data_IF_565055430152
#
_entry.id   IF_565055430152
#
_cell.length_a   1.000
_cell.length_b   1.000
_cell.length_c   1.000
_cell.angle_alpha   90.00
_cell.angle_beta   90.00
_cell.angle_gamma   90.00
#
_symmetry.space_group_name_H-M   'P 1'
#
loop_
_entity.id
_entity.type
_entity.pdbx_description
1 polymer ?
#
# COMPACT_ATOMS: atom_id res chain seq x y z
N UNK A 1 6.58 -9.26 2.14
CA UNK A 1 6.36 -8.24 3.27
C UNK A 1 7.54 -7.38 3.24
N UNK A 2 8.82 -7.55 2.80
CA UNK A 2 9.65 -6.85 3.09
C UNK A 2 9.75 -5.23 1.72
N UNK A 3 9.17 -5.32 1.31
CA UNK A 3 8.79 -4.28 0.61
C UNK A 3 7.81 -3.15 1.28
N UNK A 4 6.75 -3.74 2.00
CA UNK A 4 5.80 -2.93 2.84
C UNK A 4 6.19 -2.61 3.83
N UNK A 5 7.10 -3.37 4.34
CA UNK A 5 8.25 -2.52 5.79
C UNK A 5 9.10 -1.52 5.01
N UNK A 6 9.75 -1.45 4.06
CA UNK A 6 10.45 -0.02 3.47
C UNK A 6 9.63 0.93 3.25
N UNK A 7 8.45 0.69 2.51
CA UNK A 7 7.61 1.58 1.98
C UNK A 7 7.14 2.88 3.48
N UNK A 8 6.62 1.95 4.44
CA UNK A 8 6.23 2.38 5.39
C UNK A 8 7.28 3.18 6.25
N UNK A 9 8.53 2.70 5.78
CA UNK A 9 9.55 3.37 6.65
C UNK A 9 10.01 4.68 5.62
N UNK A 10 9.59 4.72 4.75
CA UNK A 10 9.73 5.97 3.80
C UNK A 10 8.44 6.99 3.76
N UNK A 11 7.43 6.36 4.46
CA UNK A 11 6.32 7.33 4.98
C UNK A 11 6.27 7.70 6.25
N UNK A 12 7.28 7.32 7.23
CA UNK A 12 7.50 7.79 8.43
C UNK A 12 8.74 8.68 8.33
N UNK A 13 9.73 8.16 7.60
CA UNK A 13 10.64 9.31 6.97
C UNK A 13 10.29 10.95 6.07
N UNK A 14 9.05 10.55 5.45
CA UNK A 14 8.06 11.55 5.16
C UNK A 14 7.57 12.93 5.96
N UNK A 15 6.65 11.90 7.00
CA UNK A 15 6.36 12.51 7.95
C UNK A 15 7.77 13.54 8.84
N UNK A 16 8.94 12.66 8.91
CA UNK A 16 9.54 13.72 9.90
C UNK A 16 10.21 14.66 9.05
N UNK A 17 10.91 14.14 7.62
CA UNK A 17 11.56 14.90 6.81
C UNK A 17 10.70 16.54 6.50
N UNK A 18 9.68 16.43 6.63
CA UNK A 18 8.74 17.58 6.19
C UNK A 18 9.44 18.91 6.14
N UNK A 19 10.52 18.72 7.48
CA UNK A 19 10.75 20.57 7.21
C UNK A 19 12.66 20.37 6.71
N UNK A 20 13.04 19.39 6.19
CA UNK A 20 13.88 19.16 5.57
C UNK A 20 14.05 18.86 3.74
N UNK A 21 14.19 20.25 3.38
CA UNK A 21 13.77 20.11 1.70
C UNK A 21 14.52 18.97 0.47
N UNK A 22 15.20 18.69 1.21
CA UNK A 22 16.07 17.42 0.50
C UNK A 22 15.95 16.27 0.74
N UNK A 23 15.08 15.93 1.84
CA UNK A 23 14.91 14.97 2.17
C UNK A 23 13.18 14.10 1.91
N UNK A 24 12.28 15.05 1.18
CA UNK A 24 10.91 15.03 0.81
C UNK A 24 11.24 14.14 -0.45
N UNK A 25 11.65 15.01 -1.41
CA UNK A 25 12.00 14.29 -2.86
C UNK A 25 12.53 13.15 -2.82
N UNK A 26 13.62 12.93 -2.02
CA UNK A 26 14.25 11.53 -2.17
C UNK A 26 13.67 10.56 -1.31
N UNK A 27 12.98 10.67 -0.48
CA UNK A 27 11.80 9.85 0.28
C UNK A 27 10.97 9.44 -0.89
N UNK A 28 10.23 10.45 -1.37
CA UNK A 28 9.20 10.31 -2.73
C UNK A 28 9.55 9.36 -3.83
N UNK A 29 10.91 9.25 -4.10
CA UNK A 29 11.48 8.42 -4.85
C UNK A 29 11.21 6.86 -4.42
N UNK A 30 12.31 6.58 -3.13
CA UNK A 30 12.10 5.75 -2.88
C UNK A 30 10.61 4.53 -2.30
N UNK A 31 9.92 5.62 -1.86
CA UNK A 31 8.49 5.56 -1.60
C UNK A 31 7.69 5.00 -2.81
N UNK A 32 7.76 5.67 -3.88
CA UNK A 32 7.46 5.11 -5.38
C UNK A 32 8.16 4.09 -5.63
N UNK A 33 9.39 3.51 -5.36
CA UNK A 33 9.85 2.56 -5.64
C UNK A 33 9.26 1.07 -5.35
N UNK A 34 9.13 1.14 -3.95
CA UNK A 34 8.59 0.11 -3.15
C UNK A 34 6.80 -0.12 -3.18
N UNK A 35 6.34 1.32 -3.33
CA UNK A 35 5.33 1.06 -3.92
C UNK A 35 4.49 0.33 -5.07
N UNK A 36 5.64 0.71 -6.13
CA UNK A 36 5.98 0.05 -7.68
C UNK A 36 5.66 -1.64 -7.26
N UNK A 37 6.88 -1.88 -6.84
CA UNK A 37 6.86 -3.47 -6.51
C UNK A 37 5.03 -3.96 -5.67
N UNK A 38 4.48 -3.34 -4.67
CA UNK A 38 3.79 -3.47 -3.81
C UNK A 38 2.15 -3.45 -5.04
N UNK A 39 2.32 -2.57 -5.66
CA UNK A 39 1.40 -2.62 -7.09
C UNK A 39 1.21 -3.98 -7.55
N UNK A 40 2.62 -4.27 -8.38
CA UNK A 40 2.15 -5.43 -9.18
C UNK A 40 1.99 -6.65 -8.66
N UNK A 41 2.82 -6.74 -6.88
CA UNK A 41 2.62 -7.99 -6.33
C UNK A 41 0.71 -8.19 -5.85
N UNK A 42 0.45 -7.02 -5.40
CA UNK A 42 -0.86 -7.29 -4.86
C UNK A 42 -2.52 -6.99 -6.53
N UNK A 43 -1.83 -6.81 -7.83
CA UNK A 43 -2.41 -6.55 -8.95
C UNK A 43 -2.35 -8.48 -9.04
N UNK A 44 -1.11 -8.72 -8.93
CA UNK A 44 -0.69 -10.45 -9.50
C UNK A 44 -1.66 -11.02 -8.60
N UNK A 45 -1.50 -11.16 -7.06
CA UNK A 45 -2.19 -11.97 -6.27
C UNK A 45 -3.96 -11.27 -6.38
N UNK A 46 -4.54 -10.88 -6.85
CA UNK A 46 -5.82 -10.64 -7.45
C UNK A 46 -6.26 -11.06 -8.04
N UNK A 47 -5.35 -11.16 -9.33
CA UNK A 47 -5.70 -11.86 -10.69
C UNK A 47 -5.56 -13.61 -11.09
N UNK A 48 -4.92 -14.09 -9.80
CA UNK A 48 -4.75 -15.71 -9.77
C UNK A 48 -5.24 -16.45 -8.60
N UNK A 49 -6.29 -15.74 -8.04
CA UNK A 49 -7.46 -16.30 -6.71
C UNK A 49 -7.89 -17.32 -7.44
N UNK A 50 -7.74 -19.17 -7.32
CA UNK A 50 -7.95 -20.07 -7.82
C UNK A 50 -9.71 -20.50 -8.09
N UNK A 51 -10.16 -20.92 -8.96
CA UNK A 51 -11.79 -20.78 -9.15
C UNK A 51 -12.76 -19.69 -9.05
N UNK A 52 -12.19 -18.50 -9.18
CA UNK A 52 -12.52 -16.99 -9.36
C UNK A 52 -12.69 -16.42 -10.68
N UNK A 53 -14.03 -16.22 -11.65
CA UNK A 53 -14.13 -15.71 -12.90
C UNK A 53 -13.00 -14.33 -12.65
N UNK A 54 -12.08 -14.07 -14.12
CA UNK A 54 -11.18 -13.62 -14.20
C UNK A 54 -11.94 -11.44 -13.94
N UNK A 55 -12.87 -11.49 -14.68
CA UNK A 55 -13.86 -10.39 -15.02
C UNK A 55 -14.34 -9.71 -12.99
N UNK A 56 -14.88 -11.19 -12.20
CA UNK A 56 -15.01 -10.76 -11.24
C UNK A 56 -14.09 -10.39 -10.18
N UNK A 57 -12.74 -11.08 -10.18
CA UNK A 57 -11.48 -10.81 -9.66
C UNK A 57 -11.26 -9.23 -10.02
N UNK A 58 -11.10 -8.71 -11.27
CA UNK A 58 -10.54 -7.79 -11.53
C UNK A 58 -11.94 -6.40 -10.93
N UNK A 59 -13.16 -6.63 -11.57
CA UNK A 59 -14.20 -5.30 -10.85
C UNK A 59 -13.89 -5.38 -9.15
N UNK A 60 -13.72 -6.68 -8.67
CA UNK A 60 -13.78 -6.32 -7.08
C UNK A 60 -12.46 -5.60 -6.62
N UNK A 61 -11.33 -5.99 -7.50
CA UNK A 61 -9.67 -5.30 -7.14
C UNK A 61 -10.00 -4.12 -7.76
N UNK A 62 -10.10 -3.30 -8.37
CA UNK A 62 -10.43 -2.08 -8.70
C UNK A 62 -11.43 -0.88 -8.67
N UNK A 63 -12.67 -1.37 -7.76
CA UNK A 63 -13.32 -1.43 -6.44
C UNK A 63 -12.21 -0.67 -5.96
N UNK A 64 -11.72 -1.68 -4.75
CA UNK A 64 -11.33 -1.60 -3.75
C UNK A 64 -9.71 -0.26 -3.84
N UNK A 65 -9.10 -0.62 -5.04
CA UNK A 65 -8.00 0.24 -5.56
C UNK A 65 -8.71 1.59 -5.62
N UNK A 66 -9.90 2.06 -6.64
CA UNK A 66 -10.37 3.03 -6.87
C UNK A 66 -11.08 4.02 -5.52
N UNK A 67 -11.79 3.13 -4.81
CA UNK A 67 -12.81 3.43 -3.36
C UNK A 67 -11.41 4.15 -2.55
N UNK A 68 -10.63 3.02 -1.83
CA UNK A 68 -9.38 4.09 -1.50
C UNK A 68 -8.36 5.30 -2.41
N UNK A 69 -8.65 4.98 -3.45
CA UNK A 69 -8.20 6.35 -4.07
C UNK A 69 -9.05 7.42 -4.01
N UNK A 70 -10.01 7.14 -3.70
CA UNK A 70 -11.24 8.54 -3.58
C UNK A 70 -11.32 8.79 -1.59
N UNK A 71 -10.81 8.12 -1.06
CA UNK A 71 -11.25 8.36 0.58
C UNK A 71 -9.72 8.49 1.38
N UNK A 72 -8.59 8.67 -0.12
CA UNK A 72 -7.35 8.94 0.64
C UNK A 72 -7.12 10.56 0.62
N UNK A 73 -7.65 11.17 -0.17
CA UNK A 73 -7.25 12.93 0.15
C UNK A 73 -8.45 13.45 0.80
N UNK A 74 -9.76 12.65 1.11
CA UNK A 74 -10.47 13.45 1.99
C UNK A 74 -10.23 13.29 3.72
N UNK A 75 -9.75 12.08 3.55
CA UNK A 75 -9.27 11.77 5.48
C UNK A 75 -7.47 12.75 5.30
N UNK A 76 -7.14 12.40 3.91
CA UNK A 76 -5.07 13.65 4.27
C UNK A 76 -5.97 14.80 4.68
N UNK A 77 -6.64 15.07 4.13
CA UNK A 77 -7.05 16.69 4.04
C UNK A 77 -7.84 16.91 5.12
N UNK A 78 -8.31 16.12 6.12
CA UNK A 78 -8.97 16.43 7.43
C UNK A 78 -8.03 16.00 8.04
N UNK A 79 -6.75 15.27 8.62
CA UNK A 79 -6.11 14.90 9.15
C UNK A 79 -4.87 16.38 9.32
N UNK A 80 -4.90 16.85 8.09
CA UNK A 80 -3.90 18.03 7.82
C UNK A 80 -4.59 19.28 8.67
N UNK A 81 -5.88 19.36 8.19
CA UNK A 81 -6.67 20.40 8.74
C UNK A 81 -6.79 20.47 10.39
N UNK A 82 -6.72 19.32 10.89
CA UNK A 82 -7.07 18.77 12.29
C UNK A 82 -5.90 19.14 13.21
N UNK A 83 -4.69 18.61 12.92
CA UNK A 83 -3.16 18.00 13.12
C UNK A 83 -2.27 18.90 12.80
N UNK A 84 -2.07 18.43 11.45
CA UNK A 84 -0.78 19.56 10.53
C UNK A 84 -0.65 18.00 9.47
N UNK A 85 0.11 18.70 8.32
CA UNK A 85 -0.01 18.04 6.89
C UNK A 85 1.34 16.76 6.97
N UNK A 86 2.05 16.89 8.35
CA UNK A 86 3.02 15.90 8.72
C UNK A 86 2.50 14.72 8.68
N UNK A 87 1.18 14.66 10.00
CA UNK A 87 0.21 13.44 10.15
C UNK A 87 -0.17 12.34 9.36
N UNK A 88 -0.79 13.12 8.06
CA UNK A 88 -1.19 12.55 7.00
C UNK A 88 -0.32 11.30 6.60
N UNK A 89 1.16 11.15 6.49
CA UNK A 89 2.19 10.38 6.23
C UNK A 89 2.37 9.11 7.31
N UNK A 90 1.82 9.57 8.74
CA UNK A 90 1.93 8.82 9.93
C UNK A 90 0.90 7.88 9.85
N UNK A 91 -0.38 8.47 9.65
CA UNK A 91 -1.26 8.03 9.35
C UNK A 91 -1.18 7.18 8.02
N UNK A 92 -0.96 7.27 7.09
CA UNK A 92 -0.69 6.34 5.86
C UNK A 92 0.15 5.35 6.11
N UNK A 93 0.98 4.99 6.91
CA UNK A 93 1.97 4.46 7.47
C UNK A 93 1.26 3.81 8.51
N UNK A 94 0.22 3.54 9.23
CA UNK A 94 -0.45 3.35 10.32
C UNK A 94 -1.25 1.86 9.28
N UNK A 95 -1.93 2.27 8.39
CA UNK A 95 -2.44 2.16 7.50
C UNK A 95 -2.07 0.40 6.41
N UNK A 96 -0.76 0.87 6.36
CA UNK A 96 0.34 0.00 5.68
C UNK A 96 0.53 -0.90 6.59
N UNK A 97 0.57 -0.92 7.86
CA UNK A 97 0.89 -1.53 8.84
C UNK A 97 -0.01 -2.47 8.95
N UNK A 98 -1.40 -1.88 9.12
CA UNK A 98 -2.28 -2.89 9.15
C UNK A 98 -2.71 -3.82 8.11
N UNK A 99 -2.44 -3.57 7.31
CA UNK A 99 -2.57 -3.94 5.94
C UNK A 99 -1.80 -5.02 6.03
N UNK A 100 -0.37 -5.02 6.10
CA UNK A 100 1.05 -5.90 6.36
C UNK A 100 0.14 -7.09 7.34
N UNK A 101 -0.37 -6.71 9.13
CA UNK A 101 -0.85 -7.22 9.66
C UNK A 101 -1.88 -8.34 9.20
N UNK A 102 -3.03 -7.37 8.11
CA UNK A 102 -3.94 -8.58 7.40
C UNK A 102 -2.89 -10.26 6.66
N UNK A 103 -2.00 -9.24 5.58
CA UNK A 103 -1.40 -10.31 4.70
C UNK A 103 -0.74 -11.54 5.92
N UNK A 104 0.10 -11.08 7.07
CA UNK A 104 0.73 -12.20 8.02
C UNK A 104 -0.11 -12.92 7.90
N UNK A 105 -1.44 -12.39 8.85
CA UNK A 105 -2.68 -13.39 9.34
C UNK A 105 -3.17 -14.13 8.41
N UNK A 106 -3.47 -14.05 7.42
CA UNK A 106 -3.93 -14.27 6.02
C UNK A 106 -3.05 -14.87 5.30
N UNK A 107 -2.00 -15.12 5.62
CA UNK A 107 -0.84 -15.59 4.03
C UNK A 107 -1.06 -16.61 3.53
N UNK A 108 -1.96 -17.96 4.38
CA UNK A 108 -2.41 -19.03 3.35
C UNK A 108 -2.99 -18.96 2.29
N UNK A 109 -3.59 -18.10 2.34
CA UNK A 109 -4.83 -17.16 0.92
C UNK A 109 -3.52 -17.40 -0.11
N UNK A 110 -2.15 -16.33 0.14
CA UNK A 110 -1.21 -15.47 -0.56
C UNK A 110 -0.36 -16.77 -1.14
N UNK A 111 -0.14 -17.99 -0.79
CA UNK A 111 0.86 -18.95 -1.43
C UNK A 111 0.00 -19.07 -3.02
N UNK A 112 0.84 -18.10 -4.01
CA UNK A 112 0.29 -18.85 -5.40
C UNK A 112 0.83 -20.34 -5.98
N UNK A 113 0.85 -20.91 -6.78
CA UNK A 113 0.79 -22.20 -6.75
C UNK A 113 1.39 -22.63 -8.35
N UNK A 114 2.46 -21.54 -8.46
CA UNK A 114 3.59 -21.29 -9.40
C UNK A 114 3.94 -22.47 -9.29
N UNK A 115 4.40 -23.14 -8.08
CA UNK A 115 5.41 -24.70 -8.17
C UNK A 115 4.85 -26.38 -8.02
N UNK A 116 3.33 -26.25 -8.29
CA UNK A 116 2.60 -27.44 -8.77
C UNK A 116 2.48 -27.67 -9.89
N UNK A 117 2.73 -27.07 -11.46
CA UNK A 117 2.26 -27.46 -12.62
C UNK A 117 3.60 -27.53 -13.22
N UNK A 118 4.52 -29.26 -12.45
CA UNK A 118 5.68 -29.65 -13.18
C UNK A 118 4.88 -30.98 -13.72
#
# INVERSE_FOLDING_TARGET
MTAFVFFTFCLILLGLGTSIPILVPISIVLAGFFQGIINTLLTTIAMEIPGLERNVASSSYSFVRFFGGALAPFIAGKIGEIFDENYSFYFAAIIVLLSLGFIVYHRQYFVTEEGNQK
#
